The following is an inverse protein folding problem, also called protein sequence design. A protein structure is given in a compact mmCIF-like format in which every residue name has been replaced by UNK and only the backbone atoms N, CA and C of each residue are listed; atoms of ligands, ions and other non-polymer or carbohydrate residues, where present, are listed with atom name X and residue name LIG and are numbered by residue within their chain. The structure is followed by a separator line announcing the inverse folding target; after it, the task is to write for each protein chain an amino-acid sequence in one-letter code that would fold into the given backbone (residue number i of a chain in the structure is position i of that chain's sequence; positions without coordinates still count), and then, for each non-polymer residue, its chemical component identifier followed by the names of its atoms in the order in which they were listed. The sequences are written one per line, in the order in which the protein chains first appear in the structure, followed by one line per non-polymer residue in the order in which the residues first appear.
data_IF_086103474693
#
_entry.id   IF_086103474693
#
_cell.length_a   1.000
_cell.length_b   1.000
_cell.length_c   1.000
_cell.angle_alpha   90.00
_cell.angle_beta   90.00
_cell.angle_gamma   90.00
#
_symmetry.space_group_name_H-M   'P 1'
#
loop_
_entity.id
_entity.type
_entity.pdbx_description
1 polymer ?
#
# COMPACT_ATOMS: atom_id res chain seq x y z
N UNK A 1 6.11 -3.95 12.49
CA UNK A 1 5.64 -2.61 12.89
C UNK A 1 6.09 -3.05 14.44
N UNK A 2 6.13 -4.00 14.82
CA UNK A 2 6.06 -4.95 16.55
C UNK A 2 7.45 -3.69 17.11
N UNK A 3 8.52 -4.08 16.44
CA UNK A 3 10.15 -3.48 16.47
C UNK A 3 9.72 -2.09 16.44
N UNK A 4 9.24 -1.40 15.72
CA UNK A 4 9.45 0.32 15.76
C UNK A 4 8.39 0.36 16.96
N UNK A 5 7.20 -0.43 17.48
CA UNK A 5 6.35 0.01 18.30
C UNK A 5 7.29 -0.28 19.88
N UNK A 6 8.34 -1.27 19.96
CA UNK A 6 8.84 -2.07 21.34
C UNK A 6 10.14 -0.84 21.37
N UNK A 7 10.82 -0.30 20.47
CA UNK A 7 11.93 0.68 20.21
C UNK A 7 10.87 2.39 20.84
N UNK A 8 10.07 2.36 20.61
CA UNK A 8 8.83 3.48 21.03
C UNK A 8 8.19 3.50 22.91
N UNK A 9 8.80 1.96 23.37
CA UNK A 9 8.67 2.11 24.81
C UNK A 9 7.30 1.21 24.84
N UNK A 10 6.88 0.95 23.81
CA UNK A 10 5.43 0.03 23.74
C UNK A 10 5.64 -1.53 23.76
N UNK A 11 5.04 -1.70 25.20
CA UNK A 11 5.44 -3.12 25.54
C UNK A 11 4.87 -4.58 24.59
N UNK A 12 5.43 -5.28 24.07
CA UNK A 12 5.59 -6.94 23.05
C UNK A 12 3.58 -6.62 22.95
N UNK A 13 3.25 -6.80 24.32
CA UNK A 13 1.30 -7.64 24.18
C UNK A 13 0.74 -6.29 23.13
N UNK A 14 0.92 -5.11 23.84
CA UNK A 14 0.44 -4.29 23.27
C UNK A 14 0.76 -4.01 21.32
N UNK A 15 1.81 -4.14 21.06
CA UNK A 15 2.56 -4.14 19.96
C UNK A 15 1.93 -5.14 19.25
N UNK A 16 1.67 -6.88 20.01
CA UNK A 16 1.16 -7.67 18.81
C UNK A 16 0.02 -6.87 18.82
N UNK A 17 -1.17 -6.25 19.88
CA UNK A 17 -2.58 -6.41 19.59
C UNK A 17 -2.24 -5.11 18.42
N UNK A 18 -1.37 -4.44 18.51
CA UNK A 18 -1.49 -2.98 17.33
C UNK A 18 -1.19 -3.93 15.56
N UNK A 19 -0.77 -4.56 15.82
CA UNK A 19 -0.29 -5.62 14.62
C UNK A 19 -1.60 -6.22 14.18
N UNK A 20 -2.42 -7.18 15.34
CA UNK A 20 -3.47 -7.39 14.67
C UNK A 20 -4.50 -6.46 14.28
N UNK A 21 -4.84 -5.01 14.98
CA UNK A 21 -5.80 -4.98 14.09
C UNK A 21 -5.29 -3.94 12.72
N UNK A 22 -4.00 -3.79 12.65
CA UNK A 22 -3.24 -3.71 10.83
C UNK A 22 -4.05 -4.70 10.46
N UNK A 23 -3.95 -5.89 10.97
CA UNK A 23 -3.90 -6.95 9.62
C UNK A 23 -5.63 -6.95 9.91
N UNK A 24 -6.49 -6.66 10.63
CA UNK A 24 -7.87 -6.78 10.78
C UNK A 24 -8.45 -6.00 9.51
N UNK A 25 -7.89 -5.06 9.85
CA UNK A 25 -8.23 -3.50 8.96
C UNK A 25 -7.72 -4.00 7.51
N UNK A 26 -7.09 -4.45 7.32
CA UNK A 26 -6.41 -5.03 6.00
C UNK A 26 -7.22 -5.57 5.24
N UNK A 27 -8.41 -6.48 5.82
CA UNK A 27 -9.51 -7.12 4.93
C UNK A 27 -10.74 -6.33 4.50
N UNK A 28 -11.00 -5.08 5.50
CA UNK A 28 -11.91 -4.06 5.52
C UNK A 28 -12.49 -4.17 4.45
N UNK A 29 -11.45 -3.36 2.91
CA UNK A 29 -11.05 -2.66 1.90
C UNK A 29 -12.01 -3.71 0.55
N UNK A 30 -11.49 -5.23 0.90
CA UNK A 30 -11.93 -6.30 0.53
C UNK A 30 -13.17 -6.31 0.40
N UNK A 31 -14.06 -6.06 1.41
CA UNK A 31 -15.01 -6.55 1.84
C UNK A 31 -15.88 -5.37 1.10
N UNK A 32 -15.64 -4.11 1.28
CA UNK A 32 -16.40 -3.16 1.13
C UNK A 32 -16.14 -2.20 -0.12
N UNK A 33 -15.19 -2.25 -0.55
CA UNK A 33 -14.46 -1.65 -2.00
C UNK A 33 -15.17 -1.90 -3.66
N UNK A 34 -14.19 -2.98 -2.84
CA UNK A 34 -14.66 -4.42 -4.55
C UNK A 34 -15.74 -3.93 -5.29
N UNK A 35 -17.07 -3.67 -4.76
CA UNK A 35 -18.03 -3.20 -5.54
C UNK A 35 -18.46 -1.69 -6.05
N UNK A 36 -17.80 -1.07 -5.48
CA UNK A 36 -17.85 0.08 -5.23
C UNK A 36 -16.62 0.79 -6.50
N UNK A 37 -15.64 0.58 -6.39
CA UNK A 37 -14.15 0.61 -7.38
C UNK A 37 -14.89 0.34 -8.96
N UNK A 38 -15.59 -1.03 -9.07
CA UNK A 38 -15.99 -0.90 -10.28
C UNK A 38 -16.82 -0.52 -10.89
N UNK A 39 -17.57 0.42 -9.98
CA UNK A 39 -19.28 1.71 -10.96
C UNK A 39 -18.17 3.00 -10.78
N UNK A 40 -16.99 3.14 -10.33
CA UNK A 40 -16.49 4.25 -10.60
C UNK A 40 -16.21 4.35 -12.01
N UNK A 41 -16.10 6.05 -12.75
CA UNK A 41 -15.69 6.12 -13.88
C UNK A 41 -14.64 6.19 -14.38
N UNK A 42 -13.94 6.87 -12.62
CA UNK A 42 -12.49 7.15 -12.73
C UNK A 42 -11.95 6.82 -11.41
N UNK A 43 -10.74 6.35 -10.81
CA UNK A 43 -10.34 5.90 -9.91
C UNK A 43 -9.25 6.36 -9.51
N UNK A 44 -8.98 7.33 -9.88
CA UNK A 44 -7.61 8.69 -9.63
C UNK A 44 -8.22 8.69 -7.99
N UNK A 45 -9.25 9.31 -7.75
CA UNK A 45 -9.07 9.94 -6.69
C UNK A 45 -9.07 8.56 -5.19
N UNK A 46 -9.53 7.45 -6.00
CA UNK A 46 -9.65 6.33 -4.90
C UNK A 46 -8.19 6.02 -4.30
N UNK A 47 -7.26 5.95 -5.79
CA UNK A 47 -5.71 5.69 -5.88
C UNK A 47 -4.72 6.63 -4.64
N UNK A 48 -4.71 8.13 -5.31
CA UNK A 48 -4.57 9.37 -4.47
C UNK A 48 -4.89 9.24 -3.12
N UNK A 49 -6.52 8.87 -2.48
CA UNK A 49 -6.96 9.20 -1.13
C UNK A 49 -5.86 7.81 -0.54
N UNK A 50 -5.92 6.64 -1.12
CA UNK A 50 -5.39 5.32 -0.20
C UNK A 50 -4.20 5.89 -0.12
N UNK A 51 -3.06 6.07 -0.98
CA UNK A 51 -1.76 6.19 -1.14
C UNK A 51 -1.54 7.71 0.45
N UNK A 52 -2.03 8.50 0.38
CA UNK A 52 -2.01 10.10 1.05
C UNK A 52 -2.29 9.69 2.54
N UNK A 53 -3.35 8.37 3.18
CA UNK A 53 -3.82 7.70 4.20
C UNK A 53 -2.25 6.69 4.60
N UNK A 54 -2.06 6.22 3.70
CA UNK A 54 -1.12 5.31 3.82
C UNK A 54 0.05 6.04 4.28
N UNK A 55 0.27 7.66 3.69
CA UNK A 55 1.62 8.50 4.27
C UNK A 55 1.44 9.06 5.57
N UNK A 56 0.09 9.19 5.63
CA UNK A 56 -0.59 10.03 6.50
C UNK A 56 -0.37 9.17 8.03
N UNK A 57 -0.80 7.77 7.65
CA UNK A 57 -0.48 6.73 9.09
C UNK A 57 1.07 6.68 9.28
N UNK A 58 2.07 6.50 8.51
CA UNK A 58 3.30 6.22 8.80
C UNK A 58 4.02 7.60 9.28
N UNK A 59 3.58 8.93 9.10
CA UNK A 59 3.89 10.09 9.56
C UNK A 59 3.31 10.16 10.80
N UNK A 60 2.54 10.16 11.13
CA UNK A 60 1.19 9.58 12.26
C UNK A 60 2.00 8.60 13.44
N UNK A 61 2.72 7.36 13.26
CA UNK A 61 3.74 6.95 13.82
C UNK A 61 4.83 7.26 14.45
N UNK A 62 5.10 8.52 13.56
CA UNK A 62 6.58 8.80 14.21
C UNK A 62 6.24 9.84 15.01
N UNK A 63 4.88 10.54 14.86
CA UNK A 63 5.03 12.10 15.34
C UNK A 63 3.99 12.08 16.65
N UNK A 64 2.82 11.07 16.62
CA UNK A 64 2.30 10.74 17.69
C UNK A 64 1.80 8.94 17.91
N UNK A 65 3.21 8.73 18.74
CA UNK A 65 3.22 7.28 18.75
C UNK A 65 2.01 6.73 19.81
N UNK A 66 1.29 7.14 20.42
CA UNK A 66 0.64 7.41 21.37
C UNK A 66 -0.60 6.95 21.17
N UNK A 67 -0.95 6.96 19.70
CA UNK A 67 -2.23 6.64 19.10
C UNK A 67 -1.99 5.74 17.92
N UNK A 68 -1.10 4.41 18.21
CA UNK A 68 -0.33 3.80 17.55
C UNK A 68 -1.62 2.64 17.16
N UNK A 69 -2.80 2.58 17.56
CA UNK A 69 -3.75 1.38 17.34
C UNK A 69 -4.57 2.09 16.31
N UNK A 70 -4.82 3.68 16.00
CA UNK A 70 -5.38 4.56 15.22
C UNK A 70 -4.31 4.40 14.20
N UNK A 71 -3.70 4.36 13.87
CA UNK A 71 -2.47 4.71 13.20
C UNK A 71 -2.64 3.13 12.34
N UNK A 72 -1.92 1.92 13.25
CA UNK A 72 -1.99 1.17 12.47
C UNK A 72 -3.43 0.42 11.69
N UNK A 73 -4.47 1.29 12.26
CA UNK A 73 -5.69 0.75 11.55
C UNK A 73 -5.72 1.51 10.51
N UNK A 74 -5.97 2.82 10.32
CA UNK A 74 -5.64 3.49 8.91
C UNK A 74 -4.33 3.01 8.22
N UNK A 75 -3.03 2.27 8.10
CA UNK A 75 -2.13 1.84 7.57
C UNK A 75 -3.04 0.33 7.04
N UNK A 76 -3.55 -0.15 8.12
CA UNK A 76 -3.94 -1.56 7.25
C UNK A 76 -5.38 -0.99 6.67
N UNK A 77 -5.42 -0.67 6.61
CA UNK A 77 -6.95 -0.34 5.81
C UNK A 77 -6.31 0.22 3.90
N UNK A 78 -5.36 1.42 4.24
CA UNK A 78 -5.02 1.72 2.95
C UNK A 78 -4.02 0.58 2.28
N UNK A 79 -3.58 -0.47 3.11
CA UNK A 79 -2.91 -1.31 2.40
C UNK A 79 -3.85 -2.45 1.51
N UNK A 80 -4.97 -2.73 2.40
CA UNK A 80 -5.63 -3.36 2.11
C UNK A 80 -6.49 -3.01 0.80
N UNK A 81 -6.62 -1.70 0.79
CA UNK A 81 -7.27 -0.35 -0.25
C UNK A 81 -6.71 -0.80 -1.64
N UNK A 82 -5.04 -0.41 -1.29
CA UNK A 82 -4.00 -0.46 -2.60
C UNK A 82 -4.08 -1.81 -3.23
N UNK A 83 -3.94 -2.94 -2.76
CA UNK A 83 -3.93 -4.21 -2.85
C UNK A 83 -5.69 -4.29 -3.95
N UNK A 84 -6.62 -3.84 -3.42
CA UNK A 84 -7.90 -4.05 -4.02
C UNK A 84 -7.66 -3.15 -5.45
N UNK A 85 -7.20 -2.00 -5.04
CA UNK A 85 -7.36 -0.87 -6.43
C UNK A 85 -6.14 -2.03 -7.70
N UNK A 86 -5.20 -1.93 -7.18
CA UNK A 86 -4.12 -2.88 -8.21
C UNK A 86 -4.58 -3.97 -8.91
N UNK A 87 -5.62 -4.55 -7.85
CA UNK A 87 -6.45 -6.20 -8.42
C UNK A 87 -7.84 -5.47 -9.53
N UNK A 88 -7.91 -4.06 -9.23
CA UNK A 88 -9.38 -3.91 -9.89
C UNK A 88 -8.58 -2.98 -11.27
N UNK A 89 -7.67 -2.68 -11.45
CA UNK A 89 -6.70 -1.56 -12.38
C UNK A 89 -6.89 -2.84 -13.87
N UNK A 90 -5.93 -3.91 -13.06
CA UNK A 90 -5.90 -5.20 -13.87
C UNK A 90 -6.87 -5.24 -14.84
N UNK A 91 -7.96 -5.93 -13.94
CA UNK A 91 -9.24 -6.59 -14.34
C UNK A 91 -10.06 -5.29 -15.48
N UNK A 92 -9.36 -3.99 -14.88
CA UNK A 92 -10.33 -2.69 -15.69
C UNK A 92 -9.46 -2.53 -17.55
N UNK A 93 -8.26 -3.04 -17.19
CA UNK A 93 -7.35 -2.10 -18.41
C UNK A 93 -6.91 -3.24 -19.21
N UNK A 94 -7.25 -4.92 -19.25
CA UNK A 94 -7.02 -5.77 -19.58
C UNK A 94 -8.71 -6.63 -20.40
N UNK A 95 -8.28 -7.01 -21.89
CA UNK A 95 -9.61 -7.61 -22.59
C UNK A 95 -9.99 -8.70 -22.60
N UNK A 96 -9.25 -9.60 -22.08
CA UNK A 96 -8.96 -11.26 -21.85
C UNK A 96 -8.43 -11.90 -20.55
N UNK A 97 -8.69 -12.89 -20.25
CA UNK A 97 -7.96 -13.74 -19.22
C UNK A 97 -6.58 -13.91 -19.19
N UNK A 98 -6.09 -13.87 -20.58
CA UNK A 98 -4.75 -14.05 -20.55
C UNK A 98 -3.94 -12.63 -20.47
N UNK A 99 -4.58 -11.60 -21.06
CA UNK A 99 -3.57 -10.22 -20.69
C UNK A 99 -3.55 -9.89 -19.19
N UNK A 100 -4.98 -10.29 -18.71
CA UNK A 100 -5.28 -10.16 -17.16
C UNK A 100 -4.11 -10.61 -16.31
N UNK A 101 -3.99 -12.46 -16.31
CA UNK A 101 -2.91 -13.40 -15.92
C UNK A 101 -1.85 -12.64 -16.15
N UNK A 102 -1.50 -12.37 -17.59
CA UNK A 102 0.25 -11.79 -17.62
C UNK A 102 0.64 -10.74 -16.99
N UNK A 103 -0.14 -9.84 -17.07
CA UNK A 103 -0.29 -8.47 -16.27
C UNK A 103 -0.22 -8.74 -14.59
N UNK A 104 -1.51 -9.56 -14.49
CA UNK A 104 -1.20 -9.76 -12.74
C UNK A 104 0.26 -10.35 -12.54
N UNK A 105 0.59 -11.00 -13.51
CA UNK A 105 2.16 -11.72 -12.97
C UNK A 105 3.20 -10.87 -12.76
N UNK A 106 3.38 -10.09 -13.78
CA UNK A 106 4.58 -9.31 -14.01
C UNK A 106 4.29 -8.16 -12.79
N UNK A 107 3.26 -7.44 -12.87
CA UNK A 107 2.85 -6.53 -11.18
C UNK A 107 3.30 -7.22 -10.13
N UNK A 108 2.90 -8.33 -10.27
CA UNK A 108 3.43 -9.32 -8.71
C UNK A 108 4.49 -9.84 -8.58
N UNK A 109 5.43 -10.02 -9.90
CA UNK A 109 7.04 -10.34 -9.76
C UNK A 109 7.48 -9.20 -9.25
N UNK A 110 7.05 -7.69 -9.87
CA UNK A 110 8.28 -6.97 -9.50
C UNK A 110 7.73 -6.57 -7.86
N UNK A 111 6.59 -6.42 -7.34
CA UNK A 111 5.75 -6.28 -6.17
C UNK A 111 7.00 -7.11 -5.08
N UNK A 112 7.08 -8.28 -5.18
CA UNK A 112 7.42 -9.08 -4.42
C UNK A 112 8.88 -8.93 -4.22
N UNK A 113 9.51 -8.83 -5.42
CA UNK A 113 11.16 -8.07 -5.40
C UNK A 113 10.98 -6.73 -4.39
N UNK A 114 10.30 -5.84 -4.95
CA UNK A 114 10.42 -4.95 -4.15
C UNK A 114 10.28 -5.40 -2.17
N UNK A 115 9.30 -6.14 -2.15
CA UNK A 115 9.09 -6.92 -0.85
C UNK A 115 10.35 -7.56 -0.31
N UNK A 116 10.53 -8.13 -1.14
CA UNK A 116 11.90 -8.77 -0.24
C UNK A 116 12.83 -8.21 -0.12
N UNK A 117 13.73 -6.76 -1.14
CA UNK A 117 14.06 -5.95 -1.17
C UNK A 117 13.99 -4.63 0.16
N UNK A 118 12.71 -4.21 0.03
CA UNK A 118 12.26 -3.28 1.13
C UNK A 118 12.63 -3.53 2.41
N UNK A 119 12.42 -3.77 3.32
CA UNK A 119 13.37 -4.43 4.44
C UNK A 119 14.76 -4.70 4.97
N UNK A 120 15.84 -4.85 3.98
CA UNK A 120 16.92 -4.88 4.07
C UNK A 120 17.62 -3.78 3.88
N UNK A 121 16.62 -2.91 2.74
CA UNK A 121 16.77 -1.03 2.17
C UNK A 121 16.47 -0.59 4.04
N UNK A 122 15.39 -0.46 4.41
CA UNK A 122 14.54 -0.01 5.52
C UNK A 122 15.48 -0.13 7.00
N UNK A 123 15.92 -1.82 6.89
CA UNK A 123 16.94 -2.06 7.89
C UNK A 123 18.08 -1.03 7.91
N UNK A 124 19.14 -0.94 6.89
CA UNK A 124 20.20 -0.46 6.75
C UNK A 124 19.88 1.61 6.94
N UNK A 125 18.81 1.94 6.68
CA UNK A 125 18.65 3.67 6.83
C UNK A 125 18.06 3.27 8.49
N UNK A 126 17.46 2.86 8.91
CA UNK A 126 17.19 2.42 10.59
C UNK A 126 18.71 2.71 11.15
N UNK A 127 19.62 1.44 10.76
CA UNK A 127 21.12 1.30 11.52
C UNK A 127 21.74 2.54 11.20
N UNK A 128 21.85 3.14 9.92
CA UNK A 128 22.58 4.67 9.74
C UNK A 128 21.62 5.74 10.72
N UNK A 129 20.48 5.60 10.88
CA UNK A 129 20.13 6.64 11.50
C UNK A 129 19.43 7.02 12.74
N UNK A 130 19.86 5.54 13.16
CA UNK A 130 19.94 5.50 15.25
C UNK A 130 18.43 5.16 15.03
N UNK A 131 17.08 5.26 14.24
CA UNK A 131 15.91 5.00 14.55
C UNK A 131 14.79 4.67 13.34
N UNK A 132 13.89 4.62 13.82
CA UNK A 132 12.78 4.25 13.19
C UNK A 132 12.30 5.54 12.03
N UNK A 133 12.33 6.83 12.88
CA UNK A 133 12.08 7.86 12.01
C UNK A 133 11.89 7.83 10.78
N UNK A 134 13.80 8.19 10.52
CA UNK A 134 13.50 7.98 8.98
C UNK A 134 13.22 6.95 8.16
N UNK A 135 13.50 5.94 8.20
CA UNK A 135 12.67 4.46 7.91
C UNK A 135 11.15 4.89 7.19
N UNK A 136 10.72 5.00 8.13
CA UNK A 136 8.94 5.44 7.85
C UNK A 136 8.59 6.54 7.32
N UNK A 137 9.62 7.86 6.92
CA UNK A 137 9.57 8.86 6.20
C UNK A 137 9.48 8.27 5.34
N UNK A 138 10.82 7.95 4.63
CA UNK A 138 11.06 7.56 3.70
C UNK A 138 10.07 6.17 3.02
N UNK A 139 9.54 5.54 3.43
CA UNK A 139 8.25 4.91 2.97
C UNK A 139 7.05 5.77 3.10
N UNK A 140 6.62 6.84 4.16
CA UNK A 140 5.94 7.85 3.57
C UNK A 140 5.88 8.72 2.20
N UNK A 141 7.04 8.98 2.19
CA UNK A 141 7.38 9.68 0.58
C UNK A 141 7.65 8.86 -0.72
N UNK A 142 7.38 7.32 -0.24
CA UNK A 142 7.56 6.29 -1.53
C UNK A 142 5.87 6.24 -1.24
N UNK A 143 5.32 6.31 -0.47
CA UNK A 143 3.64 6.05 -0.54
C UNK A 143 3.13 7.37 -1.48
N UNK A 144 3.68 8.68 -1.05
CA UNK A 144 3.40 9.75 -1.48
C UNK A 144 3.20 10.03 -3.42
N UNK A 145 4.74 9.56 -3.38
CA UNK A 145 5.07 8.79 -5.21
C UNK A 145 3.81 8.01 -5.62
N UNK A 146 3.64 6.89 -4.69
CA UNK A 146 2.50 6.29 -5.47
C UNK A 146 1.31 6.71 -5.72
N UNK A 147 1.14 8.09 -4.97
CA UNK A 147 -0.40 8.88 -5.48
C UNK A 147 -0.33 9.49 -6.90
N UNK A 148 0.77 9.38 -7.73
CA UNK A 148 1.54 10.35 -8.67
C UNK A 148 1.03 8.97 -9.99
N UNK A 149 1.80 7.83 -9.42
CA UNK A 149 1.42 6.56 -10.51
C UNK A 149 -0.03 6.01 -10.58
N UNK A 150 -0.53 5.97 -9.04
CA UNK A 150 -1.57 5.78 -9.06
C UNK A 150 -3.14 6.79 -9.89
N UNK A 151 -2.19 7.95 -9.84
CA UNK A 151 -3.37 8.71 -10.75
C UNK A 151 -3.04 8.84 -12.33
N UNK A 152 -1.92 8.43 -12.53
CA UNK A 152 -1.72 7.32 -13.96
C UNK A 152 -2.57 6.35 -14.54
N UNK A 153 -2.39 5.44 -13.17
CA UNK A 153 -3.20 4.08 -13.79
C UNK A 153 -4.64 4.04 -13.60
N UNK A 154 -5.23 5.07 -12.59
CA UNK A 154 -6.53 5.42 -12.48
C UNK A 154 -7.09 6.17 -13.68
N UNK A 155 -6.54 6.15 -14.46
CA UNK A 155 -7.11 6.77 -16.16
C UNK A 155 -7.81 5.96 -16.82
N UNK A 156 -8.99 6.28 -17.25
CA UNK A 156 -9.88 5.57 -17.72
C UNK A 156 -9.21 5.27 -19.32
N UNK A 157 -8.03 4.20 -19.27
CA UNK A 157 -7.53 3.53 -20.69
C UNK A 157 -7.16 2.32 -20.39
N UNK A 158 -7.63 1.63 -21.79
CA UNK A 158 -7.19 0.30 -21.87
C UNK A 158 -5.84 -0.28 -22.44
N UNK A 159 -4.84 -0.67 -22.11
CA UNK A 159 -3.95 -1.53 -22.62
C UNK A 159 -4.43 -1.79 -24.00
N UNK A 160 -3.80 -1.45 -25.17
CA UNK A 160 -3.29 -2.16 -27.12
C UNK A 160 -2.60 -3.14 -26.60
N UNK A 161 -3.32 -4.35 -27.21
CA UNK A 161 -2.66 -5.61 -27.34
C UNK A 161 -1.21 -5.51 -28.21
N UNK A 162 -0.05 -6.31 -27.94
CA UNK A 162 1.21 -5.66 -28.24
C UNK A 162 0.87 -6.91 -29.81
N UNK A 163 -0.02 -6.68 -30.59
CA UNK A 163 -0.13 -7.62 -32.03
C UNK A 163 -0.23 -6.41 -33.19
N UNK A 164 -0.75 -5.56 -32.31
CA UNK A 164 -1.19 -4.06 -32.96
C UNK A 164 0.18 -3.50 -33.87
N UNK A 165 1.30 -4.23 -32.99
CA UNK A 165 2.47 -3.20 -33.46
C UNK A 165 3.61 -4.14 -34.49
N UNK A 166 2.93 -5.46 -34.94
CA UNK A 166 3.42 -5.61 -36.48
C UNK A 166 2.90 -5.83 -37.21
#
# INVERSE_FOLDING_TARGET
LPAILADSGISSAKAGTVHGMLQLTTAIPGLLLAATLRRLKDQKLAAVSVSLLTALSLIGIVYAPGLAMLWAAILGFGSGASMMLGLTFIGLRTKNAGDAAALSGMAQCVGYLMAAIGPLLLGKVHDWSGGWAMPLLVTAAIAVAGACTGMAAGRNAHLEPASSLS
#
